data_IF_315764811665
#
_entry.id   IF_315764811665
#
_cell.length_a   1.000
_cell.length_b   1.000
_cell.length_c   1.000
_cell.angle_alpha   90.00
_cell.angle_beta   90.00
_cell.angle_gamma   90.00
#
_symmetry.space_group_name_H-M   'P 1'
#
loop_
_entity.id
_entity.type
_entity.pdbx_description
1 polymer ?
#
# COMPACT_ATOMS: atom_id res chain seq x y z
N UNK A 1 -11.58 16.55 -6.79
CA UNK A 1 -10.25 16.73 -7.41
C UNK A 1 -10.53 14.98 -8.33
N UNK A 2 -10.55 15.28 -9.60
CA UNK A 2 -10.40 14.27 -10.55
C UNK A 2 -9.21 13.15 -10.84
N UNK A 3 -8.44 13.59 -9.97
CA UNK A 3 -7.31 12.58 -9.80
C UNK A 3 -7.76 11.40 -8.53
N UNK A 4 -8.86 11.92 -7.74
CA UNK A 4 -9.27 10.74 -6.89
C UNK A 4 -10.07 10.23 -7.76
N UNK A 5 -10.47 10.34 -8.57
CA UNK A 5 -11.89 10.12 -9.49
C UNK A 5 -11.17 8.73 -10.54
N UNK A 6 -10.09 9.63 -11.20
CA UNK A 6 -9.69 8.66 -11.66
C UNK A 6 -8.19 7.39 -11.12
N UNK A 7 -8.51 7.34 -9.93
CA UNK A 7 -7.91 5.94 -8.90
C UNK A 7 -8.73 5.31 -8.34
N UNK A 8 -10.09 5.87 -8.38
CA UNK A 8 -11.10 5.11 -7.84
C UNK A 8 -11.51 3.99 -9.19
N UNK A 9 -11.39 4.77 -10.65
CA UNK A 9 -11.42 3.91 -11.70
C UNK A 9 -10.22 2.88 -11.97
N UNK A 10 -9.09 3.30 -11.67
CA UNK A 10 -7.95 2.29 -11.89
C UNK A 10 -6.86 2.33 -10.87
N UNK A 11 -7.50 0.93 -10.07
CA UNK A 11 -6.49 0.66 -8.89
C UNK A 11 -5.04 0.62 -9.41
N UNK A 12 -4.20 1.07 -8.55
CA UNK A 12 -2.72 0.90 -9.03
C UNK A 12 -2.41 -0.87 -8.70
N UNK A 13 -2.05 -1.91 -9.74
CA UNK A 13 -1.28 -3.08 -9.71
C UNK A 13 -0.07 -2.72 -9.34
N UNK A 14 0.65 -3.93 -8.62
CA UNK A 14 1.82 -3.93 -7.76
C UNK A 14 2.16 -5.26 -7.90
N UNK A 15 3.40 -5.83 -8.11
CA UNK A 15 4.09 -6.75 -8.06
C UNK A 15 4.83 -7.06 -7.49
N UNK A 16 4.84 -7.47 -6.30
CA UNK A 16 5.69 -8.02 -5.16
C UNK A 16 6.98 -9.20 -5.14
N UNK A 17 8.30 -9.51 -5.01
CA UNK A 17 8.64 -10.49 -5.59
C UNK A 17 9.64 -10.39 -3.95
N UNK A 18 9.57 -11.94 -3.59
CA UNK A 18 10.67 -12.38 -2.50
C UNK A 18 11.55 -13.27 -2.51
N UNK A 19 11.50 -13.55 -3.51
CA UNK A 19 12.47 -15.12 -4.30
C UNK A 19 13.94 -14.68 -4.28
N UNK A 20 13.83 -13.72 -4.01
CA UNK A 20 15.57 -12.51 -3.32
C UNK A 20 15.92 -12.51 -1.97
N UNK A 21 15.09 -13.68 -1.25
CA UNK A 21 15.35 -14.16 0.04
C UNK A 21 14.89 -12.38 1.01
N UNK A 22 13.95 -11.28 0.48
CA UNK A 22 12.70 -9.97 1.40
C UNK A 22 11.84 -10.64 2.02
N UNK A 23 11.32 -10.20 2.61
CA UNK A 23 9.96 -10.51 3.09
C UNK A 23 9.51 -9.36 2.95
N UNK A 24 8.24 -9.43 2.55
CA UNK A 24 7.12 -9.04 2.70
C UNK A 24 7.10 -7.74 3.08
N UNK A 25 7.14 -7.33 4.29
CA UNK A 25 7.62 -5.98 5.41
C UNK A 25 6.14 -5.29 5.40
N UNK A 26 5.27 -6.03 5.23
CA UNK A 26 3.84 -4.88 5.42
C UNK A 26 2.83 -5.74 6.24
N UNK A 27 2.34 -4.42 7.33
CA UNK A 27 1.51 -4.48 8.24
C UNK A 27 0.24 -4.34 7.70
N UNK A 28 -1.13 -4.94 7.96
CA UNK A 28 -1.97 -4.65 7.79
C UNK A 28 -3.15 -4.37 9.03
N UNK A 29 -4.36 -3.89 8.58
CA UNK A 29 -5.62 -4.03 9.55
C UNK A 29 -6.29 -4.04 9.06
N UNK A 30 -7.66 -4.13 9.53
CA UNK A 30 -9.22 -4.42 8.89
C UNK A 30 -9.75 -5.69 8.92
N UNK A 31 -11.00 -5.97 8.23
CA UNK A 31 -11.10 -7.10 7.89
C UNK A 31 -12.82 -7.22 7.67
N UNK A 32 -13.14 -8.40 7.01
CA UNK A 32 -14.47 -8.42 6.92
C UNK A 32 -15.90 -7.83 8.22
N UNK A 33 -15.17 -8.97 9.06
CA UNK A 33 -15.39 -9.57 10.65
C UNK A 33 -15.62 -7.89 11.05
N UNK A 34 -14.79 -7.31 10.82
CA UNK A 34 -15.32 -5.96 11.40
C UNK A 34 -16.03 -4.64 10.54
N UNK A 35 -16.57 -4.99 9.11
CA UNK A 35 -17.14 -4.29 8.80
C UNK A 35 -16.18 -3.60 8.12
N UNK A 36 -14.82 -3.84 7.76
CA UNK A 36 -13.53 -2.85 7.31
C UNK A 36 -12.61 -3.80 6.26
N UNK A 37 -12.55 -2.93 4.82
CA UNK A 37 -11.73 -3.39 3.70
C UNK A 37 -10.35 -3.92 4.51
N UNK A 38 -9.75 -4.23 4.08
CA UNK A 38 -7.71 -4.55 4.37
C UNK A 38 -6.97 -3.23 3.95
N UNK A 39 -6.29 -2.34 4.97
CA UNK A 39 -5.68 -1.86 4.88
C UNK A 39 -4.17 -1.48 5.14
N UNK A 40 -3.15 -0.88 4.74
CA UNK A 40 -1.80 -1.14 4.74
C UNK A 40 -1.35 0.30 6.19
N UNK A 41 -0.77 -0.33 7.08
CA UNK A 41 -0.54 0.44 8.64
C UNK A 41 1.21 0.93 8.77
N UNK A 42 1.59 -0.09 8.05
CA UNK A 42 2.96 -0.16 7.66
C UNK A 42 4.02 -0.62 6.64
N UNK A 43 5.08 -0.38 6.53
CA UNK A 43 5.65 -0.44 5.17
C UNK A 43 7.10 -0.52 6.06
N UNK A 44 7.83 -2.13 6.13
CA UNK A 44 9.26 -1.93 6.34
C UNK A 44 10.52 -1.13 5.20
N UNK A 45 11.06 -0.30 5.69
CA UNK A 45 12.05 0.14 4.74
C UNK A 45 13.17 -1.12 3.78
N UNK A 46 13.26 -1.66 2.50
CA UNK A 46 13.86 -2.04 2.16
C UNK A 46 13.51 -3.49 1.67
N UNK A 47 12.00 -3.67 2.29
CA UNK A 47 11.09 -4.53 2.02
C UNK A 47 10.74 -5.12 0.19
N UNK A 48 9.70 -6.38 -0.01
CA UNK A 48 9.41 -5.97 -1.26
C UNK A 48 8.45 -5.33 -1.08
N UNK A 49 7.60 -4.76 -0.05
CA UNK A 49 6.33 -3.66 -0.15
C UNK A 49 6.76 -2.71 -0.28
N UNK A 50 7.77 -2.27 0.31
CA UNK A 50 8.85 -0.63 -0.27
C UNK A 50 9.37 -0.70 -1.87
N UNK A 51 9.30 -1.55 -2.11
CA UNK A 51 10.49 -1.53 -3.71
C UNK A 51 8.99 -1.69 -4.88
N UNK A 52 8.47 -2.43 -4.42
CA UNK A 52 6.31 -2.15 -4.81
C UNK A 52 6.06 -1.11 -4.91
N UNK A 53 6.53 -0.01 -4.06
CA UNK A 53 6.27 1.05 -3.65
C UNK A 53 4.19 1.53 -2.91
N UNK A 54 4.13 0.55 -2.48
CA UNK A 54 3.32 0.42 -1.46
C UNK A 54 3.25 1.94 -0.21
N UNK A 55 2.05 1.92 0.39
CA UNK A 55 2.13 3.13 1.21
C UNK A 55 1.12 2.86 2.29
N UNK A 56 1.38 3.47 3.71
CA UNK A 56 0.64 3.64 4.60
C UNK A 56 -0.52 4.31 4.22
N UNK A 57 -2.01 3.59 4.41
CA UNK A 57 -2.91 4.18 4.01
C UNK A 57 -3.83 3.39 2.81
N UNK A 58 -2.89 2.73 1.87
CA UNK A 58 -3.63 2.13 1.00
C UNK A 58 -4.21 0.94 1.26
N UNK A 59 -5.54 0.58 0.16
CA UNK A 59 -6.63 -0.68 0.52
C UNK A 59 -6.14 -1.21 -0.60
N UNK A 60 -5.83 -2.64 0.28
CA UNK A 60 -5.80 -3.76 -0.69
C UNK A 60 -7.33 -3.99 -1.30
N UNK A 61 -7.45 -4.38 -2.43
CA UNK A 61 -8.33 -4.96 -3.15
C UNK A 61 -8.70 -6.42 -3.73
N UNK A 62 -7.26 -6.83 -4.49
CA UNK A 62 -7.15 -8.02 -4.67
C UNK A 62 -5.65 -8.49 -4.80
N UNK A 63 -5.56 -9.82 -4.18
CA UNK A 63 -4.10 -10.67 -4.04
C UNK A 63 -4.08 -11.67 -5.44
N UNK A 64 -3.60 -12.01 -6.23
CA UNK A 64 -3.20 -12.97 -7.02
C UNK A 64 -4.94 -13.22 -7.53
N UNK A 65 -5.54 -12.45 -8.03
CA UNK A 65 -6.51 -12.90 -8.38
C UNK A 65 -8.04 -12.89 -7.33
N UNK A 66 -7.31 -13.21 -5.79
CA UNK A 66 -8.80 -13.44 -4.91
C UNK A 66 -8.78 -11.73 -4.33
N UNK A 67 -10.57 -11.75 -4.35
CA UNK A 67 -10.96 -10.53 -3.69
C UNK A 67 -10.58 -9.89 -2.63
N UNK A 68 -10.07 -9.15 -1.47
CA UNK A 68 -9.61 -8.36 -0.33
C UNK A 68 -10.64 -7.92 0.22
N UNK A 69 -12.21 -7.14 -0.71
CA UNK A 69 -13.10 -6.28 -0.40
C UNK A 69 -13.64 -6.69 0.66
N UNK A 70 -14.13 -8.39 0.92
CA UNK A 70 -15.02 -9.30 1.91
C UNK A 70 -14.23 -9.95 2.44
N UNK A 71 -13.06 -10.07 2.49
CA UNK A 71 -12.33 -11.34 3.19
C UNK A 71 -11.73 -10.85 4.91
N UNK A 72 -11.55 -11.92 5.44
CA UNK A 72 -11.05 -12.19 6.88
C UNK A 72 -9.87 -11.42 7.33
N UNK A 73 -10.01 -10.88 8.15
CA UNK A 73 -8.34 -10.91 8.52
C UNK A 73 -7.29 -11.46 8.57
N UNK A 74 -7.56 -12.89 9.34
CA UNK A 74 -6.67 -14.04 9.13
C UNK A 74 -6.71 -14.68 7.97
N UNK A 75 -7.58 -15.04 7.36
CA UNK A 75 -7.50 -15.23 5.83
C UNK A 75 -6.46 -14.72 5.05
N UNK A 76 -6.73 -13.32 5.25
CA UNK A 76 -6.03 -11.78 4.08
C UNK A 76 -4.15 -11.90 4.81
N UNK A 77 -3.88 -12.30 6.35
CA UNK A 77 -2.73 -12.88 6.25
C UNK A 77 -2.21 -14.04 6.31
N UNK A 78 -3.18 -15.28 6.28
CA UNK A 78 -2.56 -16.44 5.23
C UNK A 78 -2.51 -16.25 4.20
N UNK A 79 -2.94 -15.73 3.48
CA UNK A 79 -3.02 -15.27 1.71
C UNK A 79 -1.29 -14.40 1.35
N UNK A 80 -1.51 -13.55 2.26
CA UNK A 80 -0.09 -12.75 2.14
C UNK A 80 0.69 -13.19 2.85
N UNK A 81 0.68 -14.23 3.74
CA UNK A 81 2.38 -15.17 3.93
C UNK A 81 2.66 -16.64 3.61
N UNK A 82 1.46 -16.98 2.26
CA UNK A 82 1.89 -18.22 1.64
C UNK A 82 2.18 -18.21 0.12
N UNK A 83 2.23 -16.54 -0.50
CA UNK A 83 2.72 -16.33 -1.30
C UNK A 83 4.08 -15.67 -1.56
N UNK A 84 5.03 -16.02 -2.48
CA UNK A 84 6.14 -15.98 -2.32
C UNK A 84 6.35 -14.33 -3.30
N UNK A 85 5.51 -14.78 -4.77
CA UNK A 85 5.12 -13.74 -5.75
C UNK A 85 3.91 -13.31 -5.55
N UNK A 86 3.22 -12.07 -5.30
CA UNK A 86 1.90 -11.48 -5.07
C UNK A 86 1.72 -10.25 -6.03
N UNK A 87 0.93 -10.67 -6.93
CA UNK A 87 0.29 -9.80 -7.83
C UNK A 87 -0.93 -9.04 -6.93
N UNK A 88 -0.91 -7.66 -6.49
CA UNK A 88 -1.84 -6.98 -5.85
C UNK A 88 -2.42 -5.84 -6.41
N UNK A 89 -3.57 -5.18 -6.15
CA UNK A 89 -4.67 -4.48 -6.41
C UNK A 89 -4.88 -3.64 -5.52
N UNK A 90 -4.18 -2.46 -5.19
CA UNK A 90 -4.52 -1.39 -4.59
C UNK A 90 -5.17 -0.70 -4.97
N UNK A 91 -5.62 0.83 -4.02
CA UNK A 91 -6.37 1.91 -3.87
C UNK A 91 -5.41 2.87 -3.30
N UNK A 92 -4.94 3.96 -3.84
CA UNK A 92 -4.95 5.34 -2.77
C UNK A 92 -5.64 5.28 -2.25
N UNK A 93 -5.80 5.66 -0.55
CA UNK A 93 -7.01 6.20 0.45
C UNK A 93 -6.16 7.46 0.85
N UNK A 94 -5.14 7.37 0.65
CA UNK A 94 -3.98 8.18 1.89
C UNK A 94 -3.53 9.01 1.39
N UNK A 95 -3.16 9.69 -0.04
CA UNK A 95 -2.46 10.43 -0.86
C UNK A 95 -3.39 12.21 -0.35
N UNK A 96 -3.23 12.45 1.16
CA UNK A 96 -3.42 13.57 1.51
C UNK A 96 -2.13 14.10 1.00
N UNK A 97 -1.79 14.91 0.59
CA UNK A 97 -0.53 15.37 -0.27
C UNK A 97 -0.23 16.03 1.16
N UNK A 98 0.17 15.30 2.06
CA UNK A 98 0.96 16.54 3.24
C UNK A 98 2.35 16.75 2.58
N UNK A 99 2.41 18.51 2.47
CA UNK A 99 3.06 18.85 1.82
C UNK A 99 4.42 19.14 2.64
N UNK A 100 5.18 17.65 2.59
CA UNK A 100 6.40 17.69 2.85
C UNK A 100 7.25 17.97 1.39
N UNK A 101 7.68 19.37 1.52
CA UNK A 101 8.37 19.83 1.19
C UNK A 101 9.87 19.11 0.11
N UNK A 102 9.18 18.46 -1.19
CA UNK A 102 9.68 18.35 -2.52
C UNK A 102 10.22 19.28 -3.50
N UNK A 103 9.84 20.47 -3.22
CA UNK A 103 10.36 21.36 -4.05
C UNK A 103 11.38 21.63 -3.83
N UNK A 104 12.71 21.56 -4.21
CA UNK A 104 13.64 22.03 -4.28
C UNK A 104 14.00 23.53 -4.95
N UNK A 105 13.62 24.19 -3.69
CA UNK A 105 13.37 25.85 -4.22
C UNK A 105 15.52 25.86 -4.75
N UNK A 106 15.39 26.53 -5.93
CA UNK A 106 16.62 26.89 -6.64
C UNK A 106 17.06 28.07 -6.20
N UNK A 107 16.96 28.47 -4.68
CA UNK A 107 17.22 29.90 -4.52
C UNK A 107 17.15 29.59 -3.03
N UNK A 108 18.71 29.48 -1.85
CA UNK A 108 18.34 29.20 -0.70
C UNK A 108 18.14 30.41 -0.02
N UNK A 109 17.23 30.45 1.20
CA UNK A 109 17.39 30.99 2.54
C UNK A 109 17.31 30.61 3.22
N UNK A 110 18.10 30.65 4.56
CA UNK A 110 18.13 29.79 5.83
C UNK A 110 17.23 30.04 6.86
N UNK A 111 17.37 29.05 7.17
CA UNK A 111 16.66 28.91 9.08
C UNK A 111 16.25 30.03 9.44
N UNK A 112 14.89 29.34 10.11
CA UNK A 112 14.53 29.72 11.19
C UNK A 112 13.06 29.67 11.76
N UNK A 113 12.59 28.33 11.99
CA UNK A 113 11.31 28.65 13.03
C UNK A 113 11.26 27.44 13.93
#
# INVERSE_FOLDING_TARGET
SWLRDLNAMFPLQVSLNMDDGRSLGLMIRGGAEYGLGIYITGVDPGSAADAGGLKVGDQILEVDGQSFVIISHDEAVHILKTGCHLRMKVRDVGRQTTHVQGACCPSGCSWLC
#
